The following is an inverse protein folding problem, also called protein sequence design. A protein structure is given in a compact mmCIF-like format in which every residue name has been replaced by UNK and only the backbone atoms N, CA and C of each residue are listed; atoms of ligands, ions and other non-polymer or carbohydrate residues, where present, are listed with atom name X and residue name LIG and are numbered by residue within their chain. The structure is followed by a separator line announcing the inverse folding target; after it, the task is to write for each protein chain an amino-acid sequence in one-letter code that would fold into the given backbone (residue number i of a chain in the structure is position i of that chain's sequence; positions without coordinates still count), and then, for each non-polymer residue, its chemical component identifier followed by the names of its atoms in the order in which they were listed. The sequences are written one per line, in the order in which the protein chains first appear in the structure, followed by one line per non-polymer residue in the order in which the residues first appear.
data_IF_567034026234
#
_entry.id   IF_567034026234
#
_cell.length_a   1.000
_cell.length_b   1.000
_cell.length_c   1.000
_cell.angle_alpha   90.00
_cell.angle_beta   90.00
_cell.angle_gamma   90.00
#
_symmetry.space_group_name_H-M   'P 1'
#
loop_
_entity.id
_entity.type
_entity.pdbx_description
1 polymer ?
#
# COMPACT_ATOMS: atom_id res chain seq x y z
N UNK A 1 -40.23 -29.84 -73.20
CA UNK A 1 -39.01 -30.63 -72.73
C UNK A 1 -37.87 -29.87 -72.48
N UNK A 2 -37.42 -30.31 -70.86
CA UNK A 2 -36.00 -29.69 -70.42
C UNK A 2 -36.34 -29.46 -69.47
N UNK A 3 -35.85 -29.94 -68.27
CA UNK A 3 -35.81 -29.66 -66.82
C UNK A 3 -34.25 -28.66 -66.50
N UNK A 4 -34.45 -27.86 -65.69
CA UNK A 4 -33.54 -27.28 -65.01
C UNK A 4 -33.49 -27.12 -63.72
N UNK A 5 -33.35 -27.72 -62.52
CA UNK A 5 -33.57 -27.23 -61.04
C UNK A 5 -32.49 -25.72 -60.84
N UNK A 6 -32.97 -25.20 -59.46
CA UNK A 6 -32.42 -23.83 -58.89
C UNK A 6 -33.06 -24.12 -57.55
N UNK A 7 -32.18 -24.00 -56.75
CA UNK A 7 -32.16 -24.32 -55.23
C UNK A 7 -32.35 -22.64 -54.42
N UNK A 8 -33.29 -22.97 -53.47
CA UNK A 8 -33.33 -22.45 -52.47
C UNK A 8 -32.24 -21.33 -51.90
N UNK A 9 -31.94 -20.26 -51.98
CA UNK A 9 -31.19 -19.76 -51.02
C UNK A 9 -31.44 -18.34 -49.46
N UNK A 10 -31.48 -19.08 -48.86
CA UNK A 10 -32.02 -18.16 -47.49
C UNK A 10 -31.22 -17.26 -47.43
N UNK A 11 -32.03 -15.50 -47.59
CA UNK A 11 -31.51 -14.65 -47.03
C UNK A 11 -31.63 -14.07 -45.12
N UNK A 12 -30.32 -14.83 -45.50
CA UNK A 12 -30.34 -13.74 -44.09
C UNK A 12 -29.90 -12.29 -43.92
N UNK A 13 -30.93 -11.40 -43.51
CA UNK A 13 -30.71 -9.80 -43.67
C UNK A 13 -30.16 -9.88 -41.80
N UNK A 14 -28.67 -9.82 -41.70
CA UNK A 14 -28.51 -9.51 -40.84
C UNK A 14 -28.64 -7.80 -40.23
N UNK A 15 -29.16 -7.68 -39.12
CA UNK A 15 -29.22 -5.93 -38.93
C UNK A 15 -27.98 -4.90 -38.90
N UNK A 16 -27.74 -3.92 -39.43
CA UNK A 16 -26.81 -3.16 -39.09
C UNK A 16 -26.68 -2.39 -37.91
N UNK A 17 -26.30 -2.54 -36.68
CA UNK A 17 -26.66 -2.29 -35.38
C UNK A 17 -25.20 -0.99 -35.84
N UNK A 18 -25.37 0.20 -35.72
CA UNK A 18 -24.69 1.35 -36.28
C UNK A 18 -23.66 1.20 -34.65
N UNK A 19 -22.59 0.35 -35.11
CA UNK A 19 -20.94 0.22 -34.22
C UNK A 19 -20.22 1.70 -34.08
N UNK A 20 -20.63 2.59 -33.35
CA UNK A 20 -19.55 3.69 -33.05
C UNK A 20 -18.65 2.60 -32.42
N UNK A 21 -17.77 2.72 -33.52
CA UNK A 21 -16.49 1.90 -33.27
C UNK A 21 -15.42 2.53 -31.98
N UNK A 22 -14.71 2.04 -31.06
CA UNK A 22 -14.49 1.96 -30.17
C UNK A 22 -13.24 1.34 -30.42
N UNK A 23 -11.79 2.60 -30.92
CA UNK A 23 -10.54 2.56 -31.53
C UNK A 23 -9.38 1.69 -30.79
N UNK A 24 -10.23 0.59 -30.16
CA UNK A 24 -9.23 0.31 -30.13
C UNK A 24 -7.72 0.09 -29.58
N UNK A 25 -6.75 0.53 -28.89
CA UNK A 25 -5.62 1.04 -29.25
C UNK A 25 -4.78 -0.39 -29.84
N UNK A 26 -4.46 -0.59 -31.21
CA UNK A 26 -3.39 -1.39 -31.78
C UNK A 26 -2.26 -1.54 -30.86
N UNK A 27 -1.76 -2.75 -30.63
CA UNK A 27 -0.56 -3.06 -29.85
C UNK A 27 0.60 -4.04 -30.61
N UNK A 28 1.80 -3.73 -30.92
CA UNK A 28 2.28 -4.28 -31.75
C UNK A 28 4.42 -4.32 -30.76
N UNK A 29 4.32 -5.75 -30.79
CA UNK A 29 5.73 -5.74 -29.98
C UNK A 29 6.99 -6.68 -31.06
N UNK A 30 8.35 -5.89 -31.24
CA UNK A 30 9.25 -6.26 -31.64
C UNK A 30 10.64 -6.51 -31.15
N UNK A 31 11.44 -8.08 -31.23
CA UNK A 31 12.49 -7.73 -30.43
C UNK A 31 13.60 -7.29 -31.61
N UNK A 32 14.03 -6.37 -31.68
CA UNK A 32 15.11 -5.97 -32.47
C UNK A 32 16.27 -6.16 -32.11
N UNK A 33 16.68 -7.19 -30.76
CA UNK A 33 17.88 -7.26 -30.93
C UNK A 33 18.19 -9.04 -30.52
N UNK A 34 17.09 -9.66 -30.59
CA UNK A 34 17.33 -11.17 -30.38
C UNK A 34 18.87 -11.91 -29.83
N UNK A 35 19.55 -11.29 -30.78
CA UNK A 35 21.22 -11.86 -30.65
C UNK A 35 21.74 -11.38 -29.20
N UNK A 36 21.50 -10.31 -28.65
CA UNK A 36 22.16 -10.18 -27.60
C UNK A 36 21.46 -10.72 -26.39
N UNK A 37 22.39 -10.78 -25.06
CA UNK A 37 21.88 -10.94 -24.09
C UNK A 37 20.49 -11.28 -23.33
N UNK A 38 20.14 -9.78 -23.61
CA UNK A 38 18.66 -9.52 -22.96
C UNK A 38 17.58 -9.64 -24.33
N UNK A 39 18.21 -9.73 -25.19
CA UNK A 39 17.13 -9.92 -26.32
C UNK A 39 16.80 -11.44 -26.17
N UNK A 40 17.80 -12.36 -26.11
CA UNK A 40 17.31 -13.66 -25.69
C UNK A 40 16.32 -14.00 -24.54
N UNK A 41 17.07 -13.29 -23.58
CA UNK A 41 16.22 -13.45 -22.42
C UNK A 41 14.76 -13.18 -22.36
N UNK A 42 14.54 -11.81 -22.58
CA UNK A 42 13.15 -11.52 -23.53
C UNK A 42 12.58 -12.43 -24.12
N UNK A 43 12.82 -13.14 -25.01
CA UNK A 43 12.10 -13.91 -25.85
C UNK A 43 12.00 -15.45 -25.08
N UNK A 44 12.65 -15.74 -24.10
CA UNK A 44 12.70 -17.10 -22.84
C UNK A 44 11.74 -16.88 -21.57
N UNK A 45 12.00 -15.86 -21.18
CA UNK A 45 11.62 -15.32 -20.15
C UNK A 45 9.81 -14.40 -20.01
N UNK A 46 10.02 -13.64 -20.80
CA UNK A 46 8.70 -13.16 -21.00
C UNK A 46 7.96 -13.22 -22.01
N UNK A 47 8.37 -12.86 -23.17
CA UNK A 47 7.67 -13.08 -24.67
C UNK A 47 6.58 -12.00 -25.59
N UNK A 48 6.68 -12.11 -26.72
CA UNK A 48 5.62 -11.59 -27.27
C UNK A 48 4.19 -11.04 -26.58
N UNK A 49 4.06 -12.75 -26.41
CA UNK A 49 2.73 -13.09 -26.12
C UNK A 49 2.25 -12.30 -24.62
N UNK A 50 3.32 -12.76 -23.86
CA UNK A 50 3.03 -11.81 -21.98
C UNK A 50 3.23 -10.55 -22.58
N UNK A 51 3.99 -9.97 -23.35
CA UNK A 51 3.86 -8.61 -23.48
C UNK A 51 2.35 -8.06 -24.04
N UNK A 52 1.95 -8.39 -25.18
CA UNK A 52 0.76 -7.76 -26.06
C UNK A 52 -0.07 -8.14 -24.60
N UNK A 53 -0.46 -9.20 -24.15
CA UNK A 53 -1.43 -9.03 -22.55
C UNK A 53 -1.50 -8.22 -21.51
N UNK A 54 -0.33 -7.88 -21.47
CA UNK A 54 0.53 -6.93 -20.08
C UNK A 54 0.16 -5.39 -20.67
N UNK A 55 0.05 -5.19 -21.60
CA UNK A 55 -0.31 -4.06 -22.22
C UNK A 55 -1.62 -3.79 -22.45
N UNK A 56 -2.39 -4.56 -22.60
CA UNK A 56 -4.06 -4.58 -23.06
C UNK A 56 -4.36 -4.11 -21.42
N UNK A 57 -3.41 -4.96 -20.42
CA UNK A 57 -3.55 -4.93 -19.41
C UNK A 57 -3.53 -3.65 -18.50
N UNK A 58 -2.21 -2.74 -18.44
CA UNK A 58 -1.42 -1.68 -18.16
C UNK A 58 -2.81 -1.07 -18.79
N UNK A 59 -3.26 -0.46 -19.93
CA UNK A 59 -3.74 0.47 -20.80
C UNK A 59 -5.14 0.38 -20.00
N UNK A 60 -6.05 -0.58 -20.23
CA UNK A 60 -7.32 -0.18 -18.85
C UNK A 60 -7.49 0.05 -17.92
N UNK A 61 -5.60 -0.03 -16.90
CA UNK A 61 -5.51 0.08 -15.71
C UNK A 61 -5.27 2.09 -15.45
N UNK A 62 -4.52 2.08 -16.78
CA UNK A 62 -4.26 3.73 -16.79
C UNK A 62 -5.39 4.47 -17.08
N UNK A 63 -6.63 4.20 -17.99
CA UNK A 63 -7.63 4.88 -17.91
C UNK A 63 -8.73 4.88 -16.97
N UNK A 64 -8.73 3.68 -16.45
CA UNK A 64 -9.86 3.71 -15.11
C UNK A 64 -8.93 4.68 -14.04
N UNK A 65 -7.77 4.89 -13.97
CA UNK A 65 -7.25 5.68 -13.08
C UNK A 65 -7.36 6.68 -13.37
N UNK A 66 -7.08 7.77 -14.41
CA UNK A 66 -7.32 8.53 -14.65
C UNK A 66 -8.48 8.88 -15.43
N UNK A 67 -9.28 8.36 -14.89
CA UNK A 67 -10.99 8.67 -15.18
C UNK A 67 -11.17 8.92 -16.23
N UNK A 68 -10.59 8.16 -17.67
CA UNK A 68 -11.22 8.73 -18.89
C UNK A 68 -11.38 7.83 -19.81
N UNK A 69 -12.70 7.84 -19.63
CA UNK A 69 -13.77 6.56 -20.00
C UNK A 69 -13.90 6.52 -21.28
N UNK A 70 -14.03 7.64 -22.32
CA UNK A 70 -14.23 8.30 -23.47
C UNK A 70 -13.19 8.79 -24.31
N UNK A 71 -13.19 8.44 -25.29
CA UNK A 71 -12.19 9.00 -26.60
C UNK A 71 -11.81 10.10 -26.74
N UNK A 72 -12.73 11.48 -26.08
CA UNK A 72 -12.64 12.87 -26.50
C UNK A 72 -11.77 13.07 -25.32
N UNK A 73 -11.92 12.29 -24.07
CA UNK A 73 -10.89 12.46 -23.19
C UNK A 73 -9.40 11.60 -22.81
N UNK A 74 -9.30 10.94 -24.32
CA UNK A 74 -7.91 10.07 -23.88
C UNK A 74 -7.11 11.00 -24.68
N UNK A 75 -6.08 10.48 -25.30
CA UNK A 75 -4.95 10.96 -26.39
C UNK A 75 -5.11 9.83 -27.43
N UNK A 76 -5.48 10.32 -28.31
CA UNK A 76 -5.45 9.75 -29.57
C UNK A 76 -4.05 8.53 -29.90
N UNK A 77 -4.18 7.39 -29.63
CA UNK A 77 -2.69 6.63 -29.60
C UNK A 77 -3.18 5.63 -30.56
N UNK A 78 -3.38 4.99 -32.07
CA UNK A 78 -3.85 4.43 -32.61
C UNK A 78 -3.11 3.07 -32.76
N UNK A 79 -2.09 2.91 -32.06
CA UNK A 79 -1.30 2.25 -32.20
C UNK A 79 -0.17 2.55 -31.54
N UNK A 80 0.25 1.27 -30.16
CA UNK A 80 1.33 1.50 -29.50
C UNK A 80 2.67 0.17 -29.76
N UNK A 81 4.04 0.97 -29.78
CA UNK A 81 4.69 -0.18 -30.11
C UNK A 81 5.93 -0.31 -29.27
N UNK A 82 6.06 -1.77 -28.70
CA UNK A 82 6.84 -1.75 -28.30
C UNK A 82 7.96 -2.42 -28.75
N UNK A 83 9.48 -2.25 -28.51
CA UNK A 83 10.58 -2.69 -29.36
C UNK A 83 11.75 -3.18 -27.98
N UNK A 84 12.10 -4.26 -28.18
CA UNK A 84 13.49 -4.69 -26.96
C UNK A 84 14.87 -4.35 -28.37
N UNK A 85 15.62 -3.37 -27.85
CA UNK A 85 16.35 -2.66 -28.40
C UNK A 85 17.62 -2.19 -27.78
N UNK A 86 18.96 -2.40 -28.32
CA UNK A 86 20.21 -2.45 -27.85
C UNK A 86 20.81 -1.43 -27.31
N UNK A 87 20.51 -0.53 -26.30
CA UNK A 87 21.14 0.91 -25.63
C UNK A 87 21.33 0.81 -24.28
N UNK A 88 22.06 1.60 -23.98
CA UNK A 88 22.77 1.62 -22.56
C UNK A 88 22.36 2.71 -21.23
N UNK A 89 22.01 3.60 -22.05
CA UNK A 89 21.24 4.78 -20.82
C UNK A 89 19.95 5.18 -19.98
N UNK A 90 19.34 3.89 -20.26
CA UNK A 90 18.16 3.94 -19.42
C UNK A 90 17.57 2.82 -19.67
N UNK A 91 17.03 1.91 -18.91
CA UNK A 91 15.93 0.75 -18.41
C UNK A 91 15.03 0.53 -20.19
N UNK A 92 14.33 1.81 -20.18
CA UNK A 92 13.51 1.78 -20.94
C UNK A 92 13.19 3.56 -21.42
N UNK A 93 12.61 4.04 -22.86
CA UNK A 93 12.40 5.09 -22.68
C UNK A 93 11.21 5.68 -23.74
N UNK A 94 9.87 6.26 -23.73
CA UNK A 94 8.90 6.35 -24.43
C UNK A 94 9.41 7.51 -25.95
N UNK A 95 9.11 7.49 -26.67
CA UNK A 95 8.73 8.76 -27.76
C UNK A 95 7.71 8.21 -29.03
N UNK A 96 6.83 9.21 -28.82
CA UNK A 96 5.86 9.12 -29.40
C UNK A 96 4.88 8.23 -29.08
N UNK A 97 4.42 6.92 -29.79
CA UNK A 97 3.46 6.19 -29.37
C UNK A 97 4.45 4.61 -29.10
N UNK A 98 5.58 4.86 -28.49
CA UNK A 98 6.44 4.14 -28.84
C UNK A 98 7.22 3.90 -27.63
N UNK A 99 7.46 2.72 -27.34
CA UNK A 99 8.08 2.34 -26.04
C UNK A 99 9.62 1.53 -26.25
N UNK A 100 10.58 1.85 -26.16
CA UNK A 100 12.08 0.97 -26.35
C UNK A 100 12.15 0.47 -25.07
N UNK A 101 12.85 -0.63 -25.24
CA UNK A 101 13.19 -1.73 -23.94
C UNK A 101 14.71 -1.43 -24.32
N UNK A 102 15.86 -1.66 -22.82
CA UNK A 102 17.08 -1.78 -23.00
C UNK A 102 17.17 -3.75 -22.88
N UNK A 103 17.48 -3.95 -23.77
CA UNK A 103 18.66 -5.23 -23.27
C UNK A 103 19.08 -5.57 -22.18
N UNK A 104 20.18 -4.42 -22.11
CA UNK A 104 20.74 -4.66 -21.02
C UNK A 104 20.22 -4.47 -19.53
N UNK A 105 19.03 -3.40 -19.73
CA UNK A 105 17.65 -3.57 -18.34
C UNK A 105 17.16 -4.93 -18.46
N UNK A 106 16.71 -5.51 -19.62
CA UNK A 106 16.60 -6.77 -19.38
C UNK A 106 17.68 -7.76 -18.46
N UNK A 107 18.30 -7.78 -19.13
CA UNK A 107 19.82 -8.67 -18.27
C UNK A 107 20.01 -8.49 -17.59
N UNK A 108 19.93 -7.13 -16.75
CA UNK A 108 19.81 -7.04 -15.42
C UNK A 108 18.96 -7.51 -14.21
N UNK A 109 17.94 -7.86 -14.74
CA UNK A 109 16.64 -8.21 -13.75
C UNK A 109 17.50 -9.45 -13.26
N UNK A 110 16.72 -9.63 -11.96
CA UNK A 110 17.01 -10.58 -10.88
C UNK A 110 16.51 -12.01 -11.05
N UNK A 111 17.00 -12.74 -11.14
CA UNK A 111 16.69 -14.58 -12.09
C UNK A 111 15.38 -14.69 -10.95
N UNK A 112 14.44 -15.07 -11.74
CA UNK A 112 13.20 -15.69 -11.55
C UNK A 112 11.86 -14.14 -11.49
N UNK A 113 12.45 -13.20 -11.92
CA UNK A 113 11.77 -11.76 -11.61
C UNK A 113 11.65 -11.31 -13.22
N UNK A 114 12.15 -11.78 -14.19
CA UNK A 114 11.86 -11.06 -14.96
C UNK A 114 10.43 -10.57 -15.82
N UNK A 115 9.43 -10.85 -15.45
CA UNK A 115 8.45 -10.83 -15.83
C UNK A 115 7.66 -9.62 -14.98
N UNK A 116 8.17 -10.05 -13.89
CA UNK A 116 7.66 -8.92 -12.44
C UNK A 116 8.47 -7.47 -13.11
N UNK A 117 9.55 -7.39 -13.09
CA UNK A 117 10.29 -5.99 -13.45
C UNK A 117 10.31 -5.35 -14.87
N UNK A 118 10.04 -6.31 -15.99
CA UNK A 118 9.25 -6.22 -17.04
C UNK A 118 7.78 -5.24 -16.71
N UNK A 119 7.05 -5.52 -16.25
CA UNK A 119 5.37 -5.22 -15.94
C UNK A 119 5.29 -3.88 -15.24
N UNK A 120 6.61 -3.94 -14.16
CA UNK A 120 6.69 -2.35 -13.59
C UNK A 120 7.45 -1.56 -14.36
N UNK A 121 8.25 -1.53 -15.26
CA UNK A 121 8.73 -0.49 -15.97
C UNK A 121 8.15 0.02 -17.41
N UNK A 122 6.92 -1.34 -17.51
CA UNK A 122 5.78 -1.12 -18.73
C UNK A 122 4.93 -0.43 -18.30
N UNK A 123 4.27 -0.24 -16.56
CA UNK A 123 3.89 0.53 -16.18
C UNK A 123 4.08 1.58 -16.21
N UNK A 124 5.69 1.90 -15.96
CA UNK A 124 5.66 3.46 -15.65
C UNK A 124 6.14 3.70 -17.19
N UNK A 125 6.63 3.60 -18.12
CA UNK A 125 6.49 3.81 -19.91
C UNK A 125 5.24 4.35 -20.43
N UNK A 126 3.97 2.80 -20.05
CA UNK A 126 2.69 3.32 -20.88
C UNK A 126 2.08 3.98 -20.30
N UNK A 127 2.66 4.92 -19.00
CA UNK A 127 2.17 6.05 -18.35
C UNK A 127 2.39 7.06 -18.90
N UNK A 128 3.54 7.27 -19.65
CA UNK A 128 4.20 8.34 -20.61
C UNK A 128 3.42 8.68 -21.61
N UNK A 129 2.86 7.64 -22.42
CA UNK A 129 2.05 7.64 -23.67
C UNK A 129 0.49 8.50 -23.15
N UNK A 130 0.04 7.41 -21.98
CA UNK A 130 -1.69 7.89 -22.04
C UNK A 130 -1.60 9.46 -20.51
N UNK A 131 -0.50 9.78 -20.11
CA UNK A 131 -0.95 10.58 -19.49
C UNK A 131 -0.18 12.15 -20.16
N UNK A 132 -1.23 13.72 -19.59
CA UNK A 132 -0.99 14.77 -19.83
C UNK A 132 0.13 15.32 -20.02
N UNK A 133 1.13 15.50 -20.66
CA UNK A 133 1.98 16.42 -19.97
C UNK A 133 2.73 18.13 -20.01
N UNK A 134 0.76 18.82 -20.04
CA UNK A 134 0.92 20.25 -20.87
C UNK A 134 1.57 20.60 -21.47
N UNK A 135 1.40 20.00 -22.84
CA UNK A 135 1.94 20.38 -23.74
C UNK A 135 3.50 20.56 -23.80
N UNK A 136 4.03 19.63 -22.75
CA UNK A 136 5.42 20.03 -22.73
C UNK A 136 6.24 21.01 -21.43
N UNK A 137 4.77 21.42 -20.91
CA UNK A 137 4.76 23.18 -20.01
C UNK A 137 5.00 22.32 -18.47
N UNK A 138 4.59 21.11 -18.25
CA UNK A 138 4.47 20.04 -17.21
C UNK A 138 6.39 19.82 -16.54
N UNK A 139 7.14 19.99 -15.45
CA UNK A 139 8.12 20.01 -15.18
C UNK A 139 8.25 18.65 -15.51
N UNK A 140 9.53 18.15 -15.64
CA UNK A 140 10.53 16.82 -16.10
C UNK A 140 9.81 15.82 -14.75
N UNK A 141 10.18 16.44 -13.90
CA UNK A 141 10.13 15.38 -12.82
C UNK A 141 8.47 15.18 -12.20
N UNK A 142 7.55 15.71 -12.79
CA UNK A 142 6.49 16.03 -12.18
C UNK A 142 5.59 14.62 -13.46
N UNK A 143 6.28 14.53 -14.63
CA UNK A 143 5.93 13.88 -15.56
C UNK A 143 6.63 12.47 -15.59
N UNK A 144 7.23 12.31 -15.27
CA UNK A 144 8.28 11.22 -14.11
C UNK A 144 7.75 10.57 -12.96
N UNK A 145 7.39 11.73 -12.45
CA UNK A 145 6.42 11.10 -11.05
C UNK A 145 5.08 11.09 -10.87
N UNK A 146 4.20 10.98 -11.73
CA UNK A 146 2.74 10.68 -12.38
C UNK A 146 3.27 9.06 -12.98
N UNK A 147 4.50 9.12 -13.47
CA UNK A 147 4.50 7.11 -14.25
C UNK A 147 4.82 6.21 -13.07
N UNK A 148 5.61 7.10 -12.22
CA UNK A 148 6.04 6.12 -11.06
C UNK A 148 4.96 6.07 -10.06
N UNK A 149 3.83 6.89 -10.20
CA UNK A 149 2.53 6.69 -8.75
C UNK A 149 1.99 6.03 -9.95
N UNK A 150 1.70 5.68 -10.98
CA UNK A 150 0.85 5.00 -11.79
C UNK A 150 0.81 3.37 -11.56
N UNK A 151 2.60 3.89 -12.05
CA UNK A 151 3.24 2.28 -10.85
C UNK A 151 3.23 1.70 -9.94
N UNK A 152 2.81 2.41 -8.81
CA UNK A 152 2.72 2.27 -7.24
C UNK A 152 1.55 1.91 -7.03
N UNK A 153 0.50 2.42 -7.50
CA UNK A 153 -0.78 2.50 -7.62
C UNK A 153 -1.35 0.63 -8.24
N UNK A 154 -0.69 0.51 -8.98
CA UNK A 154 -0.61 -0.96 -10.14
C UNK A 154 0.05 -2.00 -8.98
N UNK A 155 0.64 -1.92 -7.90
CA UNK A 155 1.53 -2.57 -7.12
C UNK A 155 2.39 -3.66 -7.85
N UNK A 156 3.16 -3.41 -8.92
CA UNK A 156 4.24 -4.13 -9.82
C UNK A 156 5.28 -2.67 -9.42
N UNK A 157 5.30 -2.81 -8.25
CA UNK A 157 6.75 -2.70 -7.76
C UNK A 157 7.72 -2.99 -6.74
N UNK A 158 8.81 -3.09 -5.68
CA UNK A 158 9.14 -3.45 -4.85
C UNK A 158 9.45 -2.64 -3.59
N UNK A 159 8.24 -2.56 -2.61
CA UNK A 159 8.12 -1.77 -1.92
C UNK A 159 9.61 -1.25 -0.87
N UNK A 160 10.12 -2.76 -0.50
CA UNK A 160 11.55 -2.63 0.25
C UNK A 160 12.57 -1.53 -0.52
N UNK A 161 12.80 -1.70 -1.51
CA UNK A 161 13.87 -0.73 -2.31
C UNK A 161 13.64 0.50 -2.93
N UNK A 162 12.57 0.84 -3.01
CA UNK A 162 11.99 2.09 -3.64
C UNK A 162 11.93 3.52 -2.80
N UNK A 163 12.01 4.24 -3.30
CA UNK A 163 12.01 5.85 -2.34
C UNK A 163 10.86 5.79 -1.63
N UNK A 164 11.31 6.00 -0.73
CA UNK A 164 10.01 6.41 0.88
C UNK A 164 9.72 7.75 0.67
N UNK A 165 8.42 7.62 1.65
CA UNK A 165 8.03 9.34 1.78
C UNK A 165 8.94 10.05 2.49
N UNK A 166 9.00 11.14 2.26
CA UNK A 166 9.44 12.75 2.73
C UNK A 166 11.05 12.12 2.02
N UNK A 167 11.47 11.24 1.21
CA UNK A 167 12.51 11.18 0.64
C UNK A 167 13.18 12.59 -0.59
N UNK A 168 14.01 12.72 -1.29
CA UNK A 168 14.24 13.62 -1.83
C UNK A 168 14.35 15.31 -1.52
N UNK A 169 14.77 16.02 -1.80
CA UNK A 169 15.19 17.90 -1.82
C UNK A 169 14.14 18.97 -2.50
N UNK A 170 13.34 18.39 -3.81
CA UNK A 170 12.43 19.10 -4.17
C UNK A 170 11.09 18.28 -4.62
N UNK A 171 9.83 18.84 -4.83
CA UNK A 171 8.59 18.10 -5.45
C UNK A 171 8.67 17.47 -6.50
N UNK A 172 9.57 17.92 -7.54
CA UNK A 172 9.37 16.85 -8.92
C UNK A 172 11.12 17.03 -8.84
N UNK A 173 11.45 16.35 -8.29
CA UNK A 173 13.01 15.15 -8.43
C UNK A 173 12.65 14.20 -9.63
N UNK A 174 11.43 13.55 -9.68
CA UNK A 174 11.24 12.40 -10.80
C UNK A 174 10.89 11.07 -9.70
N UNK A 175 10.56 10.52 -10.36
CA UNK A 175 10.57 9.25 -10.71
C UNK A 175 9.82 8.85 -8.58
N UNK A 176 10.05 7.94 -7.88
CA UNK A 176 9.44 8.04 -7.02
C UNK A 176 9.46 8.92 -5.74
N UNK A 177 10.47 10.35 -5.53
CA UNK A 177 10.26 11.19 -5.01
C UNK A 177 8.92 12.14 -4.65
N UNK A 178 8.80 12.28 -6.07
CA UNK A 178 7.57 13.06 -6.66
C UNK A 178 6.20 12.06 -6.18
N UNK A 179 6.38 10.51 -6.64
CA UNK A 179 5.69 9.76 -6.51
C UNK A 179 4.97 10.25 -4.98
N UNK A 180 5.06 9.75 -4.54
CA UNK A 180 5.60 9.80 -2.50
C UNK A 180 4.96 11.23 -2.31
N UNK A 181 5.01 12.27 -2.92
CA UNK A 181 4.66 13.68 -2.43
C UNK A 181 3.08 13.48 -3.53
N UNK A 182 3.04 12.89 -4.88
CA UNK A 182 1.40 12.65 -5.07
C UNK A 182 0.83 11.75 -4.42
N UNK A 183 1.27 11.05 -3.61
CA UNK A 183 0.34 10.00 -3.06
C UNK A 183 -0.12 11.15 -1.45
N UNK A 184 0.39 11.61 -1.28
CA UNK A 184 0.45 12.35 0.12
C UNK A 184 -0.72 13.48 -0.93
N UNK A 185 -0.80 14.56 -1.59
CA UNK A 185 -1.94 14.86 -2.44
C UNK A 185 -2.95 14.28 -2.59
N UNK A 186 -2.70 13.13 -2.33
CA UNK A 186 -3.97 12.59 -2.53
C UNK A 186 -4.76 12.08 -1.45
N UNK A 187 -3.63 12.27 -0.35
CA UNK A 187 -4.56 11.55 1.12
C UNK A 187 -5.11 13.25 1.36
N UNK A 188 -4.71 14.15 0.68
CA UNK A 188 -5.36 15.51 1.16
C UNK A 188 -6.55 15.73 0.98
N UNK A 189 -6.65 15.37 -0.72
CA UNK A 189 -7.87 15.07 -1.63
C UNK A 189 -8.03 14.43 -2.07
N UNK A 190 -8.70 13.14 -2.04
CA UNK A 190 -9.21 11.62 -2.93
C UNK A 190 -8.91 12.22 -4.43
N UNK A 191 -8.08 11.87 -5.78
CA UNK A 191 -8.53 11.71 -7.00
C UNK A 191 -7.47 13.04 -6.97
N UNK A 192 -6.65 13.89 -6.56
CA UNK A 192 -5.92 14.57 -6.78
C UNK A 192 -4.75 14.59 -8.09
N UNK A 193 -3.86 13.30 -8.03
CA UNK A 193 -3.05 13.46 -9.00
C UNK A 193 -4.03 12.90 -10.37
N UNK A 194 -5.49 12.26 -10.47
CA UNK A 194 -5.77 12.19 -11.49
C UNK A 194 -6.25 13.35 -12.48
N UNK A 195 -6.74 14.53 -11.19
CA UNK A 195 -7.46 15.58 -11.38
C UNK A 195 -6.16 16.49 -11.95
N UNK A 196 -5.21 16.63 -11.36
CA UNK A 196 -4.05 16.75 -11.83
C UNK A 196 -3.51 16.89 -13.41
N UNK A 197 -3.27 15.52 -13.82
CA UNK A 197 -3.08 14.58 -15.20
C UNK A 197 -4.32 15.08 -15.94
N UNK A 198 -5.69 15.03 -15.74
CA UNK A 198 -6.55 15.70 -16.00
C UNK A 198 -6.23 17.49 -16.93
N UNK A 199 -5.80 17.93 -15.69
CA UNK A 199 -6.04 19.69 -16.32
C UNK A 199 -4.62 19.69 -16.94
N UNK A 200 -3.91 18.98 -16.52
CA UNK A 200 -2.63 19.15 -17.69
C UNK A 200 -2.72 19.14 -19.21
N UNK A 201 -3.97 18.77 -19.45
CA UNK A 201 -4.38 18.73 -20.70
C UNK A 201 -3.63 19.49 -22.23
N UNK A 202 -3.32 21.01 -21.42
CA UNK A 202 -2.93 22.24 -22.45
C UNK A 202 -1.83 22.09 -22.04
N UNK A 203 -1.45 22.56 -20.65
CA UNK A 203 -0.58 23.75 -20.13
C UNK A 203 -0.81 22.76 -18.13
N UNK A 204 0.27 22.93 -17.69
CA UNK A 204 1.02 22.89 -16.19
C UNK A 204 1.56 24.35 -15.99
N UNK A 205 0.64 24.39 -14.69
CA UNK A 205 0.45 25.42 -13.92
C UNK A 205 0.42 25.29 -12.41
N UNK A 206 1.38 25.24 -11.45
CA UNK A 206 1.55 25.71 -10.03
C UNK A 206 0.32 25.42 -9.38
N UNK A 207 -0.33 26.92 -10.00
CA UNK A 207 -1.38 27.69 -9.19
C UNK A 207 -2.88 26.38 -9.03
N UNK A 208 -2.00 25.36 -10.09
CA UNK A 208 -3.49 23.95 -10.29
C UNK A 208 -3.25 23.20 -8.41
N UNK A 209 -2.24 23.61 -7.68
CA UNK A 209 -2.10 22.90 -6.55
C UNK A 209 -3.09 23.84 -5.21
N UNK A 210 -3.14 25.05 -5.38
CA UNK A 210 -4.15 26.04 -4.73
C UNK A 210 -5.22 25.81 -5.45
N UNK A 211 -5.94 25.27 -6.89
CA UNK A 211 -6.84 25.32 -7.04
C UNK A 211 -7.82 24.17 -6.54
N UNK A 212 -6.51 23.06 -6.54
CA UNK A 212 -6.84 21.57 -6.34
C UNK A 212 -7.28 21.36 -4.69
N UNK A 213 -6.62 21.69 -4.42
CA UNK A 213 -5.65 21.73 -2.63
C UNK A 213 -6.09 22.87 -1.31
N UNK A 214 -6.49 23.97 -2.14
CA UNK A 214 -6.37 25.72 -1.41
C UNK A 214 -5.16 25.95 -0.86
N UNK A 215 -4.38 25.49 -1.29
CA UNK A 215 -2.61 25.72 -0.64
C UNK A 215 -2.03 26.15 -1.90
N UNK A 216 -0.65 27.37 -2.19
CA UNK A 216 -0.01 27.16 -3.07
C UNK A 216 1.14 25.81 -2.71
N UNK A 217 1.54 25.59 -4.23
CA UNK A 217 2.49 24.05 -4.41
C UNK A 217 3.84 24.25 -3.14
N UNK A 218 4.53 25.41 -2.76
CA UNK A 218 5.38 25.44 -1.91
C UNK A 218 4.90 25.19 -0.42
N UNK A 219 3.70 25.53 0.02
CA UNK A 219 3.27 25.60 0.78
C UNK A 219 3.26 23.84 1.20
N UNK A 220 2.57 23.35 0.03
CA UNK A 220 2.33 21.48 -0.05
C UNK A 220 3.25 20.87 0.21
N UNK A 221 4.55 21.11 -0.36
CA UNK A 221 5.67 20.68 -0.50
C UNK A 221 6.14 20.77 0.79
N UNK A 222 6.01 21.93 1.67
CA UNK A 222 6.85 22.10 3.02
C UNK A 222 5.96 21.51 4.27
N UNK A 223 5.04 21.05 4.40
CA UNK A 223 3.63 20.44 4.56
C UNK A 223 3.91 18.85 4.47
N UNK A 224 4.30 18.39 3.19
CA UNK A 224 5.00 17.07 2.97
C UNK A 224 6.31 16.80 3.44
N UNK A 225 6.86 17.62 3.52
CA UNK A 225 8.64 17.37 3.96
C UNK A 225 7.99 17.34 6.23
N UNK A 226 7.13 18.15 6.20
CA UNK A 226 7.35 18.34 7.50
C UNK A 226 6.75 16.89 8.34
N UNK A 227 5.72 16.74 7.70
CA UNK A 227 5.05 15.01 7.95
C UNK A 227 6.15 14.32 7.58
N UNK A 228 7.05 14.01 6.29
CA UNK A 228 7.29 12.87 5.99
C UNK A 228 9.03 13.17 6.02
N UNK A 229 9.88 14.59 5.89
CA UNK A 229 10.62 14.68 6.33
C UNK A 229 11.21 14.93 7.11
N UNK A 230 11.09 15.43 8.03
CA UNK A 230 11.38 15.16 9.17
C UNK A 230 11.63 14.00 10.32
N UNK A 231 12.07 13.09 9.14
CA UNK A 231 12.86 12.08 10.38
C UNK A 231 14.50 12.32 10.45
N UNK A 232 15.08 12.93 11.21
CA UNK A 232 16.14 12.73 11.91
C UNK A 232 16.34 11.28 12.25
N UNK A 233 17.24 10.96 11.99
CA UNK A 233 18.42 9.93 12.80
C UNK A 233 18.17 10.31 14.04
N UNK A 234 17.53 9.69 15.08
CA UNK A 234 17.98 9.57 16.49
C UNK A 234 17.51 11.43 17.22
N UNK A 235 16.39 11.68 16.69
CA UNK A 235 15.68 13.16 17.76
C UNK A 235 14.16 12.81 17.71
N UNK A 236 14.10 12.58 19.56
CA UNK A 236 12.73 12.50 19.85
C UNK A 236 11.72 12.91 19.41
N UNK A 237 10.98 13.17 18.30
CA UNK A 237 9.86 13.51 18.04
C UNK A 237 8.50 13.37 18.79
N UNK A 238 8.67 13.41 19.99
CA UNK A 238 7.38 13.08 21.24
C UNK A 238 7.89 13.43 22.01
N UNK A 239 9.50 13.79 22.83
CA UNK A 239 9.34 13.92 24.24
C UNK A 239 9.66 12.10 24.84
N UNK A 240 9.44 11.60 24.22
CA UNK A 240 9.96 9.69 24.75
C UNK A 240 11.42 9.62 24.02
N UNK A 241 12.17 8.95 24.76
CA UNK A 241 13.32 8.60 24.43
C UNK A 241 13.59 7.25 23.74
N UNK A 242 13.94 6.64 22.73
CA UNK A 242 14.03 5.36 22.28
C UNK A 242 15.50 4.73 22.06
N UNK A 243 15.42 3.95 22.91
CA UNK A 243 16.51 2.56 23.03
C UNK A 243 16.41 1.47 22.26
N UNK A 244 17.37 1.08 21.64
CA UNK A 244 17.50 -0.45 21.04
C UNK A 244 18.56 -1.45 21.06
N UNK A 245 18.42 -2.49 22.14
CA UNK A 245 19.88 -3.28 22.33
C UNK A 245 19.17 -4.50 21.58
N UNK A 246 20.43 -4.71 21.08
CA UNK A 246 20.61 -6.02 20.43
C UNK A 246 21.64 -7.25 21.71
N UNK A 247 20.71 -7.74 22.24
CA UNK A 247 21.53 -9.01 23.88
C UNK A 247 21.94 -10.14 22.70
N UNK A 248 21.69 -10.31 21.47
CA UNK A 248 21.43 -11.71 20.46
C UNK A 248 22.85 -11.65 20.28
N UNK A 249 23.77 -11.13 19.51
CA UNK A 249 24.10 -10.26 18.50
C UNK A 249 25.17 -11.54 18.38
N UNK A 250 25.47 -12.95 18.65
CA UNK A 250 25.86 -14.14 18.95
C UNK A 250 24.75 -15.17 18.48
N UNK A 251 23.60 -14.99 18.30
CA UNK A 251 22.91 -16.16 17.78
C UNK A 251 22.17 -15.78 16.31
N UNK A 252 21.46 -16.54 15.94
CA UNK A 252 21.64 -16.41 14.00
C UNK A 252 20.35 -15.03 13.81
N UNK A 253 19.38 -15.52 15.02
CA UNK A 253 18.14 -14.68 15.12
C UNK A 253 18.88 -12.87 15.20
N UNK A 254 19.63 -12.93 16.17
CA UNK A 254 20.48 -11.53 16.40
C UNK A 254 21.51 -10.89 15.53
N UNK A 255 21.67 -11.93 14.67
CA UNK A 255 22.84 -11.67 13.73
C UNK A 255 22.22 -11.19 12.44
N UNK A 256 21.13 -11.99 12.34
CA UNK A 256 19.46 -11.66 11.05
C UNK A 256 18.93 -10.16 11.22
N UNK A 257 18.92 -9.71 12.90
CA UNK A 257 18.61 -8.84 13.20
C UNK A 257 18.95 -7.27 12.67
N UNK A 258 20.34 -7.65 13.14
CA UNK A 258 21.48 -6.61 12.52
C UNK A 258 21.83 -6.02 11.24
N UNK A 259 21.38 -7.27 10.13
CA UNK A 259 21.72 -7.50 9.07
C UNK A 259 20.53 -6.99 7.89
N UNK A 260 19.15 -7.38 8.25
CA UNK A 260 17.88 -7.27 7.75
C UNK A 260 17.56 -6.08 8.37
N UNK A 261 17.35 -5.93 9.43
CA UNK A 261 16.42 -4.82 10.16
C UNK A 261 17.29 -3.52 10.72
N UNK A 262 17.99 -3.97 11.63
CA UNK A 262 18.59 -3.24 11.88
C UNK A 262 18.19 -2.27 13.36
N UNK A 263 19.52 -1.78 13.91
CA UNK A 263 18.75 -0.36 14.88
C UNK A 263 18.30 0.73 14.51
N UNK A 264 18.83 1.27 13.48
CA UNK A 264 18.33 2.75 12.45
C UNK A 264 16.83 2.28 11.97
N UNK A 265 16.68 1.38 11.48
CA UNK A 265 15.24 1.09 11.04
C UNK A 265 14.25 0.69 12.10
N UNK A 266 14.89 -0.05 12.99
CA UNK A 266 14.27 -0.06 14.41
C UNK A 266 13.54 0.98 15.16
N UNK A 267 14.39 2.25 15.30
CA UNK A 267 14.28 3.46 16.15
C UNK A 267 13.14 4.43 15.21
N UNK A 268 13.40 4.25 13.87
CA UNK A 268 12.37 4.95 12.96
C UNK A 268 10.75 4.17 12.66
N UNK A 269 10.97 3.58 12.56
CA UNK A 269 9.67 2.18 13.14
C UNK A 269 9.01 2.84 14.45
N UNK A 270 9.82 2.91 15.63
CA UNK A 270 9.26 3.35 16.95
C UNK A 270 9.19 4.72 16.87
N UNK A 271 9.51 5.76 16.25
CA UNK A 271 8.70 7.05 16.20
C UNK A 271 7.88 6.91 15.14
N UNK A 272 7.82 6.40 14.41
CA UNK A 272 6.71 6.63 12.99
C UNK A 272 5.40 6.06 14.14
N UNK A 273 5.64 4.30 14.51
CA UNK A 273 4.19 3.70 15.24
C UNK A 273 3.76 4.68 16.49
N UNK A 274 4.66 5.24 17.20
CA UNK A 274 4.57 6.15 18.73
C UNK A 274 3.36 7.49 17.89
N UNK A 275 3.82 8.04 17.15
CA UNK A 275 3.20 8.98 16.51
C UNK A 275 1.50 8.27 15.98
N UNK A 276 2.23 7.26 15.41
CA UNK A 276 0.67 6.37 14.62
C UNK A 276 -0.44 6.28 16.17
N UNK A 277 -0.10 5.51 16.73
CA UNK A 277 -0.65 5.45 17.70
C UNK A 277 -1.28 6.85 18.66
N UNK A 278 -0.74 7.40 19.05
CA UNK A 278 -0.77 9.23 19.66
C UNK A 278 -2.40 9.77 18.73
N UNK A 279 -2.25 9.42 17.52
CA UNK A 279 -3.12 9.86 16.68
C UNK A 279 -4.19 9.06 16.86
N UNK A 280 -4.41 7.30 16.39
CA UNK A 280 -5.31 6.83 16.65
C UNK A 280 -6.28 6.79 17.86
N UNK A 281 -5.62 6.99 19.02
CA UNK A 281 -6.27 6.96 20.36
C UNK A 281 -6.12 8.24 20.78
N UNK A 282 -6.31 9.60 19.88
CA UNK A 282 -6.85 10.75 20.31
C UNK A 282 -5.95 11.30 21.39
N UNK A 283 -4.99 10.74 21.68
CA UNK A 283 -3.66 11.42 22.78
C UNK A 283 -2.77 12.39 22.26
N UNK A 284 -3.51 13.45 22.20
CA UNK A 284 -2.53 14.78 21.48
C UNK A 284 -1.71 15.87 22.36
N UNK A 285 -2.26 15.49 23.44
CA UNK A 285 -1.67 16.63 25.10
C UNK A 285 -1.24 15.36 25.62
N UNK A 286 -0.55 16.11 26.68
CA UNK A 286 0.47 15.44 27.99
C UNK A 286 -1.13 15.07 28.78
N UNK A 287 -1.85 15.10 29.15
CA UNK A 287 -2.57 14.72 30.22
C UNK A 287 -3.46 13.56 29.54
N UNK A 288 -3.53 13.68 28.35
CA UNK A 288 -4.10 12.30 28.31
C UNK A 288 -3.05 10.98 27.32
N UNK A 289 -1.87 11.18 27.42
CA UNK A 289 -1.08 10.03 27.48
C UNK A 289 -0.48 9.39 28.88
N UNK A 290 0.48 8.54 28.47
CA UNK A 290 0.62 7.89 29.37
C UNK A 290 2.29 8.55 29.79
N UNK A 291 2.82 8.97 30.76
CA UNK A 291 4.60 9.48 31.22
C UNK A 291 5.15 8.65 30.55
N UNK A 292 6.14 8.51 29.39
CA UNK A 292 6.96 7.32 29.39
C UNK A 292 8.20 7.95 28.94
N UNK A 293 8.97 8.09 29.51
CA UNK A 293 10.47 9.27 29.40
C UNK A 293 11.14 8.25 29.01
N UNK A 294 11.14 7.16 28.66
CA UNK A 294 12.40 5.81 27.74
C UNK A 294 11.32 4.81 27.57
N UNK A 295 11.82 4.46 25.86
CA UNK A 295 10.96 3.27 25.71
C UNK A 295 12.18 2.14 25.17
N UNK A 296 12.40 0.91 25.75
CA UNK A 296 13.31 0.12 25.36
C UNK A 296 13.03 -0.92 24.52
N UNK A 297 13.70 -1.19 23.27
CA UNK A 297 13.92 -2.37 22.68
C UNK A 297 14.85 -3.49 22.73
N UNK A 298 14.74 -4.41 22.69
CA UNK A 298 15.56 -5.72 23.49
C UNK A 298 15.04 -6.83 22.17
N UNK A 299 16.19 -7.54 21.49
CA UNK A 299 16.41 -8.72 20.81
C UNK A 299 16.91 -9.25 21.99
N UNK A 300 16.26 -10.53 22.10
CA UNK A 300 16.80 -11.15 23.30
C UNK A 300 16.46 -13.14 23.18
N UNK A 301 17.18 -13.91 23.70
CA UNK A 301 17.58 -15.15 23.35
C UNK A 301 16.08 -15.63 23.87
N UNK A 302 14.80 -15.93 23.71
CA UNK A 302 13.47 -16.60 24.46
C UNK A 302 12.77 -17.13 23.08
N UNK A 303 12.02 -18.10 23.26
CA UNK A 303 10.94 -19.16 23.03
C UNK A 303 9.31 -19.17 23.10
N UNK A 304 9.24 -18.71 24.15
CA UNK A 304 7.86 -18.76 24.36
C UNK A 304 6.97 -17.94 24.00
N UNK A 305 7.30 -16.48 23.64
CA UNK A 305 6.59 -15.56 22.52
C UNK A 305 7.67 -15.05 21.66
N UNK A 306 6.41 -14.11 20.67
CA UNK A 306 7.20 -13.45 19.62
C UNK A 306 8.21 -12.29 19.92
N UNK A 307 6.93 -11.79 20.97
CA UNK A 307 7.83 -10.19 21.16
C UNK A 307 6.43 -10.42 23.05
N UNK A 308 7.11 -9.71 24.05
CA UNK A 308 6.29 -9.06 24.67
C UNK A 308 6.53 -7.66 25.88
N UNK A 309 6.01 -7.24 26.16
CA UNK A 309 6.23 -5.89 26.79
C UNK A 309 5.73 -5.89 28.36
N UNK A 310 6.96 -5.04 28.90
CA UNK A 310 6.81 -5.38 30.15
C UNK A 310 6.44 -4.13 31.38
N UNK A 311 6.36 -3.92 32.42
CA UNK A 311 5.84 -2.84 33.19
C UNK A 311 7.05 -1.48 33.01
N UNK A 312 8.72 -1.93 32.88
CA UNK A 312 9.03 -0.80 32.71
C UNK A 312 9.08 0.15 31.08
N UNK A 313 8.05 0.22 30.32
CA UNK A 313 8.25 0.48 29.24
C UNK A 313 9.19 -0.50 28.02
N UNK A 314 9.65 -1.51 28.68
CA UNK A 314 10.44 -2.79 27.74
C UNK A 314 9.64 -3.43 26.89
N UNK A 315 9.95 -3.42 25.45
CA UNK A 315 9.64 -4.55 24.54
C UNK A 315 10.47 -5.48 24.62
N UNK A 316 10.89 -6.49 24.35
CA UNK A 316 11.62 -7.42 24.13
C UNK A 316 10.75 -8.49 23.06
N UNK A 317 12.08 -8.59 21.94
CA UNK A 317 11.64 -9.34 20.49
C UNK A 317 12.54 -10.64 20.44
N UNK A 318 11.90 -11.93 20.16
CA UNK A 318 12.59 -12.80 20.09
C UNK A 318 13.18 -13.20 19.21
N UNK A 319 14.53 -13.34 19.56
CA UNK A 319 15.90 -13.76 18.21
C UNK A 319 15.06 -15.12 17.57
N UNK A 320 14.25 -15.96 18.11
CA UNK A 320 14.29 -16.88 17.65
C UNK A 320 12.97 -17.07 16.52
N UNK A 321 12.39 -16.00 16.89
CA UNK A 321 11.13 -15.50 16.05
C UNK A 321 11.77 -14.74 14.64
N UNK A 322 12.68 -13.65 15.08
CA UNK A 322 13.25 -13.01 13.99
C UNK A 322 13.74 -13.98 12.82
N UNK A 323 14.85 -15.23 13.34
CA UNK A 323 15.39 -16.06 12.55
C UNK A 323 14.41 -16.94 11.95
N UNK A 324 12.97 -17.15 12.23
CA UNK A 324 12.14 -17.38 11.56
C UNK A 324 11.47 -16.98 10.63
N UNK A 325 11.34 -15.38 10.51
CA UNK A 325 10.94 -14.80 9.24
C UNK A 325 11.10 -14.90 8.07
N UNK A 326 9.87 -15.10 7.28
CA UNK A 326 10.17 -15.30 5.55
C UNK A 326 11.48 -14.42 5.04
N UNK A 327 12.54 -15.03 4.51
CA UNK A 327 13.53 -14.49 3.75
C UNK A 327 13.38 -13.54 3.08
N UNK A 328 13.85 -11.94 3.03
CA UNK A 328 13.53 -10.82 2.36
C UNK A 328 11.91 -10.49 2.88
N UNK A 329 11.64 -10.70 4.04
CA UNK A 329 10.37 -9.88 4.69
C UNK A 329 10.32 -9.65 6.44
N UNK A 330 12.11 -10.04 6.77
CA UNK A 330 12.45 -9.43 8.33
C UNK A 330 11.82 -8.26 8.62
N UNK A 331 12.08 -6.82 7.68
CA UNK A 331 11.51 -5.77 8.18
C UNK A 331 10.13 -5.83 8.28
N UNK A 332 9.17 -6.45 7.24
CA UNK A 332 7.68 -6.29 7.42
C UNK A 332 6.68 -7.13 8.62
N UNK A 333 7.64 -8.44 8.95
CA UNK A 333 7.03 -9.15 10.34
C UNK A 333 7.53 -8.48 11.33
N UNK A 334 8.80 -8.01 11.52
CA UNK A 334 9.52 -6.84 12.86
C UNK A 334 8.65 -5.89 12.67
N UNK A 335 7.94 -5.04 11.83
CA UNK A 335 7.12 -3.62 12.20
C UNK A 335 6.00 -4.32 12.79
N UNK A 336 5.12 -4.97 12.39
CA UNK A 336 3.86 -5.64 12.09
C UNK A 336 3.81 -5.94 13.77
N UNK A 337 4.83 -7.14 14.26
CA UNK A 337 4.96 -7.09 15.99
C UNK A 337 5.60 -5.95 16.20
N UNK A 338 5.88 -5.15 15.71
CA UNK A 338 6.29 -3.79 17.30
C UNK A 338 5.78 -3.30 17.46
N UNK A 339 4.29 -3.17 16.15
CA UNK A 339 2.99 -2.10 16.43
C UNK A 339 2.48 -2.90 17.44
N UNK A 340 2.14 -3.79 17.30
CA UNK A 340 1.46 -4.65 18.16
C UNK A 340 1.85 -5.10 19.78
N UNK A 341 3.05 -4.59 19.86
CA UNK A 341 4.11 -4.85 21.25
C UNK A 341 3.48 -3.14 21.59
N UNK A 342 4.38 -1.93 21.05
CA UNK A 342 4.01 -0.85 21.15
C UNK A 342 2.38 -0.31 21.95
N UNK A 343 1.75 -1.34 21.06
CA UNK A 343 0.11 -0.88 21.41
C UNK A 343 -0.02 -0.79 23.00
N UNK A 344 0.56 -1.98 23.71
CA UNK A 344 0.63 -2.93 24.80
C UNK A 344 0.61 -1.44 25.90
N UNK A 345 2.22 -0.74 25.18
CA UNK A 345 3.10 0.36 25.84
C UNK A 345 1.91 1.92 26.21
N UNK A 346 1.17 2.13 25.07
CA UNK A 346 0.11 3.20 25.14
C UNK A 346 -1.19 3.23 25.02
N UNK A 347 -1.84 1.78 24.82
CA UNK A 347 -3.17 1.66 25.19
C UNK A 347 -3.42 1.43 26.98
N UNK A 348 -4.83 1.96 26.97
CA UNK A 348 -5.20 1.59 28.49
C UNK A 348 -5.88 0.22 29.10
N UNK A 349 -5.19 -0.22 30.55
CA UNK A 349 -5.57 -1.96 30.54
C UNK A 349 -6.79 -1.33 31.91
N UNK A 350 -7.39 -0.30 32.14
CA UNK A 350 -7.87 -0.36 33.04
C UNK A 350 -7.34 -0.77 34.67
N UNK A 351 -6.15 -0.26 34.67
CA UNK A 351 -5.33 -0.20 35.83
C UNK A 351 -5.42 -1.76 36.21
N UNK A 352 -5.24 -3.00 34.92
CA UNK A 352 -5.35 -4.44 34.63
C UNK A 352 -6.40 -4.70 34.94
N UNK A 353 -7.65 -4.05 35.40
CA UNK A 353 -8.69 -4.64 35.18
C UNK A 353 -9.76 -5.22 33.88
N UNK A 354 -8.90 -4.64 32.71
CA UNK A 354 -9.03 -5.23 31.48
C UNK A 354 -9.23 -6.73 31.04
N UNK A 355 -10.15 -7.66 30.37
CA UNK A 355 -9.34 -9.06 30.65
C UNK A 355 -8.33 -8.94 29.30
N UNK A 356 -7.80 -9.92 29.70
CA UNK A 356 -6.51 -10.10 28.63
C UNK A 356 -6.85 -10.30 27.17
N UNK A 357 -7.68 -11.04 27.07
CA UNK A 357 -7.83 -11.13 25.65
C UNK A 357 -8.60 -9.61 25.31
N UNK A 358 -8.89 -8.96 25.95
CA UNK A 358 -9.43 -7.38 25.39
C UNK A 358 -8.11 -6.76 25.14
N UNK A 359 -7.09 -6.83 25.96
CA UNK A 359 -5.91 -6.07 25.77
C UNK A 359 -5.05 -6.23 24.67
N UNK A 360 -5.00 -7.56 24.28
CA UNK A 360 -4.58 -8.50 23.06
C UNK A 360 -5.21 -8.10 21.52
N UNK A 361 -6.48 -7.67 22.01
CA UNK A 361 -7.62 -7.60 20.66
C UNK A 361 -7.35 -6.31 20.26
N UNK A 362 -7.09 -5.20 21.07
CA UNK A 362 -6.79 -3.59 20.90
C UNK A 362 -5.20 -3.67 20.25
N UNK A 363 -4.22 -4.22 20.92
CA UNK A 363 -3.04 -4.19 20.33
C UNK A 363 -2.91 -4.78 19.09
N UNK A 364 -3.62 -5.70 18.29
CA UNK A 364 -3.97 -6.29 16.89
C UNK A 364 -5.16 -5.44 16.36
N UNK A 365 -6.02 -4.21 16.58
CA UNK A 365 -6.38 -3.20 16.52
C UNK A 365 -5.64 -2.37 15.72
N UNK A 366 -4.69 -1.87 16.73
CA UNK A 366 -3.30 -0.95 16.61
C UNK A 366 -2.84 -1.19 15.27
N UNK A 367 -2.63 -2.99 15.24
CA UNK A 367 -1.34 -3.18 13.83
C UNK A 367 -2.18 -3.20 12.87
N UNK A 368 -3.45 -3.57 12.72
CA UNK A 368 -4.27 -3.57 11.37
C UNK A 368 -4.71 -2.66 10.92
N UNK A 369 -5.09 -1.63 11.65
CA UNK A 369 -5.09 -0.05 11.32
C UNK A 369 -3.64 0.79 11.06
N UNK A 370 -2.74 0.13 11.01
CA UNK A 370 -1.57 0.94 10.15
C UNK A 370 -1.40 0.59 9.17
N UNK A 371 -2.46 -0.51 8.60
CA UNK A 371 -1.91 -1.31 7.35
C UNK A 371 -0.84 -1.66 6.96
N UNK A 372 -0.11 -1.94 7.81
CA UNK A 372 1.62 -2.87 7.48
C UNK A 372 1.22 -4.08 7.58
N UNK A 373 -0.16 -4.79 8.25
CA UNK A 373 -0.25 -6.33 8.17
C UNK A 373 -1.76 -6.60 6.46
N UNK A 374 -0.82 -7.34 6.08
CA UNK A 374 -2.45 -8.05 4.96
C UNK A 374 -3.45 -8.19 5.79
N UNK A 375 -4.64 -7.72 6.04
CA UNK A 375 -5.86 -7.99 6.54
C UNK A 375 -6.46 -9.39 6.10
N UNK A 376 -6.12 -10.27 5.09
CA UNK A 376 -6.95 -11.39 4.57
C UNK A 376 -6.55 -13.31 5.28
N UNK A 377 -5.50 -12.81 5.74
CA UNK A 377 -4.79 -14.06 6.30
C UNK A 377 -4.83 -14.70 7.76
N UNK A 378 -4.89 -13.63 8.41
CA UNK A 378 -4.70 -13.90 10.11
C UNK A 378 -5.81 -13.92 10.92
N UNK A 379 -7.22 -13.71 10.66
CA UNK A 379 -8.42 -14.44 11.22
C UNK A 379 -9.86 -13.70 10.87
N UNK A 380 -10.63 -14.51 10.29
CA UNK A 380 -11.85 -14.42 9.70
C UNK A 380 -12.96 -13.76 10.79
N UNK A 381 -13.71 -12.69 9.89
CA UNK A 381 -14.92 -12.72 10.32
C UNK A 381 -15.78 -13.63 11.36
N UNK A 382 -16.66 -13.48 12.01
CA UNK A 382 -17.51 -14.61 13.21
C UNK A 382 -16.45 -15.59 13.41
N UNK A 383 -15.11 -15.27 13.31
CA UNK A 383 -13.94 -17.02 14.24
C UNK A 383 -13.93 -16.25 16.16
N UNK A 384 -13.57 -17.60 16.30
CA UNK A 384 -13.61 -17.51 17.98
C UNK A 384 -14.68 -17.95 18.88
N UNK A 385 -14.55 -18.12 20.01
CA UNK A 385 -15.70 -18.58 20.80
C UNK A 385 -16.26 -17.62 22.09
N UNK A 386 -15.02 -16.18 21.98
CA UNK A 386 -15.86 -15.68 23.05
C UNK A 386 -15.19 -14.23 22.73
N UNK A 387 -15.91 -13.16 22.85
CA UNK A 387 -15.70 -11.62 22.43
C UNK A 387 -14.24 -11.07 22.95
N UNK A 388 -13.47 -11.65 24.49
CA UNK A 388 -11.80 -11.32 24.75
C UNK A 388 -11.26 -12.72 24.73
N UNK A 389 -11.41 -13.43 23.74
CA UNK A 389 -10.77 -14.18 23.63
C UNK A 389 -8.79 -13.51 23.07
N UNK A 390 -8.54 -12.88 22.58
CA UNK A 390 -7.54 -11.98 21.75
C UNK A 390 -7.49 -11.81 21.08
N UNK A 391 -5.81 -11.04 20.52
CA UNK A 391 -5.55 -11.31 19.17
C UNK A 391 -6.37 -11.06 18.50
N UNK A 392 -6.55 -11.41 16.65
CA UNK A 392 -7.68 -11.28 15.76
C UNK A 392 -8.91 -11.26 16.12
N UNK A 393 -8.94 -12.61 16.89
CA UNK A 393 -10.31 -12.63 17.29
C UNK A 393 -11.37 -11.44 18.16
N UNK A 394 -10.28 -11.11 18.93
CA UNK A 394 -11.03 -9.47 19.47
C UNK A 394 -11.37 -8.55 18.63
N UNK A 395 -10.09 -8.33 18.05
CA UNK A 395 -10.00 -7.32 16.86
C UNK A 395 -10.84 -7.29 16.17
N UNK A 396 -11.52 -8.41 15.16
CA UNK A 396 -12.41 -8.39 14.70
C UNK A 396 -13.78 -7.75 15.37
N UNK A 397 -14.02 -8.03 16.59
CA UNK A 397 -15.15 -8.19 17.15
C UNK A 397 -14.96 -6.48 17.51
N UNK A 398 -14.29 -5.62 17.86
CA UNK A 398 -14.16 -4.77 17.83
C UNK A 398 -13.84 -3.88 16.83
N UNK A 399 -13.38 -4.12 15.15
CA UNK A 399 -14.14 -3.67 13.88
C UNK A 399 -15.19 -3.83 13.75
N UNK A 400 -16.10 -4.99 13.90
CA UNK A 400 -17.71 -4.96 14.17
C UNK A 400 -18.35 -3.43 15.40
N UNK A 401 -17.71 -3.52 16.19
CA UNK A 401 -18.38 -2.18 17.40
C UNK A 401 -18.25 -0.87 16.71
N UNK A 402 -16.98 -0.93 15.80
CA UNK A 402 -16.49 0.73 15.50
C UNK A 402 -17.55 0.55 13.93
N UNK A 403 -18.26 -0.46 13.41
CA UNK A 403 -18.96 -0.02 12.28
C UNK A 403 -20.41 0.15 12.62
N UNK A 404 -20.21 0.21 14.39
CA UNK A 404 -21.76 0.29 14.23
C UNK A 404 -21.74 1.66 15.18
N UNK A 405 -21.03 2.15 15.85
CA UNK A 405 -20.64 3.72 15.99
C UNK A 405 -18.62 3.99 15.60
N UNK A 406 -18.44 4.96 15.20
CA UNK A 406 -17.14 5.14 14.53
C UNK A 406 -16.38 5.83 15.59
N UNK A 407 -15.47 5.32 15.82
CA UNK A 407 -14.26 5.35 16.88
C UNK A 407 -14.98 4.83 18.51
N UNK A 408 -15.67 3.54 18.55
CA UNK A 408 -15.98 2.90 19.79
C UNK A 408 -14.49 2.76 19.90
N UNK A 409 -13.66 1.85 19.19
CA UNK A 409 -12.64 1.25 19.78
C UNK A 409 -11.70 2.27 20.73
N UNK A 410 -11.58 3.45 20.26
CA UNK A 410 -10.74 4.66 20.49
C UNK A 410 -11.07 5.08 21.92
N UNK A 411 -12.86 5.58 21.51
CA UNK A 411 -13.47 5.91 23.12
C UNK A 411 -13.60 4.73 24.16
N UNK A 412 -13.40 3.70 24.12
CA UNK A 412 -13.02 2.28 25.17
C UNK A 412 -11.71 2.49 25.66
N UNK A 413 -11.04 3.35 24.57
CA UNK A 413 -9.63 2.56 25.20
C UNK A 413 -9.44 3.90 26.48
N UNK A 414 -9.49 4.97 26.15
CA UNK A 414 -9.97 6.52 26.70
C UNK A 414 -10.47 6.17 28.09
N UNK A 415 -12.17 5.34 28.30
CA UNK A 415 -12.90 5.08 29.34
C UNK A 415 -12.17 4.06 30.47
N UNK A 416 -11.42 3.17 29.43
CA UNK A 416 -10.15 2.34 30.16
C UNK A 416 -8.58 2.96 31.00
N UNK A 417 -9.02 4.17 30.94
CA UNK A 417 -7.59 5.04 31.51
C UNK A 417 -7.54 4.60 33.63
N UNK A 418 -8.24 3.99 34.27
CA UNK A 418 -8.71 4.06 35.25
C UNK A 418 -9.15 2.61 36.02
N UNK A 419 -9.89 1.89 35.11
CA UNK A 419 -10.50 0.72 35.14
C UNK A 419 -11.33 0.12 34.03
N UNK A 420 -11.67 -0.77 33.90
CA UNK A 420 -12.22 -1.72 33.14
C UNK A 420 -13.55 -1.81 33.57
N UNK A 421 -14.52 -1.77 32.96
CA UNK A 421 -16.49 -2.62 32.80
C UNK A 421 -17.05 -2.83 31.78
N UNK A 422 -17.58 -4.31 31.69
CA UNK A 422 -18.72 -4.35 30.78
C UNK A 422 -19.67 -2.69 30.41
N UNK A 423 -20.35 -2.76 31.45
CA UNK A 423 -21.15 -1.22 31.19
C UNK A 423 -20.46 -0.30 30.67
N UNK A 424 -19.10 -0.22 29.98
CA UNK A 424 -18.47 0.66 28.84
C UNK A 424 -19.18 0.11 27.45
N UNK A 425 -19.88 -0.88 27.36
CA UNK A 425 -20.48 -1.43 25.79
C UNK A 425 -21.59 -0.43 25.99
N UNK A 426 -22.74 -0.67 26.80
CA UNK A 426 -23.73 0.23 27.29
C UNK A 426 -23.55 1.36 27.05
N UNK A 427 -22.92 1.91 27.65
CA UNK A 427 -22.34 3.29 27.82
C UNK A 427 -22.21 3.63 25.87
N UNK A 428 -21.78 2.86 25.55
CA UNK A 428 -20.71 3.31 23.94
C UNK A 428 -21.92 2.81 22.99
N UNK A 429 -22.42 2.01 22.79
CA UNK A 429 -23.38 1.44 21.96
C UNK A 429 -24.97 0.86 22.30
N UNK A 430 -25.01 1.66 23.62
CA UNK A 430 -26.49 1.09 24.89
C UNK A 430 -26.67 -0.46 24.26
N UNK A 431 -25.64 -1.12 24.07
CA UNK A 431 -26.41 -3.05 24.30
C UNK A 431 -25.01 -3.76 25.06
N UNK A 432 -25.34 -4.58 26.33
CA UNK A 432 -24.31 -5.12 26.89
C UNK A 432 -23.26 -5.74 25.64
N UNK A 433 -21.85 -5.87 26.40
CA UNK A 433 -21.14 -7.33 25.56
C UNK A 433 -21.56 -7.98 25.05
N UNK A 434 -21.69 -9.06 25.53
CA UNK A 434 -22.61 -10.51 25.69
C UNK A 434 -24.05 -10.44 24.56
N UNK A 435 -24.74 -8.96 24.22
CA UNK A 435 -25.51 -9.40 23.30
C UNK A 435 -24.73 -8.78 21.92
N UNK A 436 -23.80 -7.59 22.09
CA UNK A 436 -23.08 -7.06 20.42
C UNK A 436 -22.23 -8.46 20.07
N UNK A 437 -21.73 -9.07 20.89
CA UNK A 437 -20.81 -10.97 20.26
C UNK A 437 -21.95 -11.32 19.68
N UNK A 438 -23.47 -11.58 20.08
CA UNK A 438 -24.45 -12.37 19.68
C UNK A 438 -24.74 -12.23 18.30
N UNK A 439 -24.45 -10.81 18.22
CA UNK A 439 -25.42 -10.03 17.08
C UNK A 439 -24.09 -9.96 15.89
N UNK A 440 -22.65 -10.25 16.36
CA UNK A 440 -21.38 -10.27 15.70
C UNK A 440 -21.98 -12.02 14.77
N UNK A 441 -22.04 -12.83 15.97
CA UNK A 441 -21.82 -14.14 15.33
C UNK A 441 -22.80 -14.22 14.81
N UNK A 442 -24.16 -14.12 15.07
CA UNK A 442 -25.18 -14.11 14.07
C UNK A 442 -24.83 -13.43 12.61
N UNK A 443 -24.06 -12.09 12.61
CA UNK A 443 -23.96 -11.99 11.02
C UNK A 443 -22.64 -12.63 10.62
N UNK A 444 -22.08 -12.57 11.32
CA UNK A 444 -20.37 -13.17 10.35
C UNK A 444 -19.82 -14.77 10.30
N UNK A 445 -20.71 -15.99 11.52
CA UNK A 445 -20.43 -17.05 12.17
C UNK A 445 -20.93 -18.31 11.28
N UNK A 446 -21.58 -18.12 10.30
CA UNK A 446 -22.67 -18.93 9.53
C UNK A 446 -21.97 -19.07 7.50
N UNK A 447 -20.89 -17.73 7.68
CA UNK A 447 -20.39 -18.19 6.05
C UNK A 447 -19.09 -19.10 5.89
N UNK A 448 -19.63 -20.03 5.45
CA UNK A 448 -18.90 -21.43 5.06
C UNK A 448 -17.26 -21.19 4.33
N UNK A 449 -16.04 -21.27 4.65
CA UNK A 449 -15.01 -21.97 3.91
C UNK A 449 -15.01 -21.50 2.57
N UNK A 450 -15.04 -21.04 1.84
CA UNK A 450 -14.71 -20.54 0.40
C UNK A 450 -15.43 -19.45 -0.34
N UNK A 451 -16.96 -18.83 0.43
CA UNK A 451 -17.27 -18.05 -0.79
C UNK A 451 -16.44 -16.58 -0.05
N UNK A 452 -16.47 -15.74 -1.24
CA UNK A 452 -15.35 -14.32 -1.37
C UNK A 452 -16.60 -13.66 -0.29
N UNK A 453 -15.54 -12.79 0.52
CA UNK A 453 -16.01 -11.72 1.53
C UNK A 453 -16.11 -10.60 0.67
N UNK A 454 -17.81 -10.50 -0.41
CA UNK A 454 -17.90 -9.18 -0.82
C UNK A 454 -18.22 -8.17 0.15
N UNK A 455 -16.69 -7.18 0.62
CA UNK A 455 -16.71 -6.66 1.32
C UNK A 455 -16.50 -5.40 0.90
N UNK A 456 -17.83 -4.01 1.14
CA UNK A 456 -18.11 -3.04 0.38
C UNK A 456 -16.39 -2.22 0.10
N UNK A 457 -16.41 -0.93 -1.07
CA UNK A 457 -15.41 -0.88 -1.72
C UNK A 457 -15.15 0.24 -0.27
N UNK A 458 -15.08 0.53 0.38
CA UNK A 458 -15.18 0.92 2.10
C UNK A 458 -14.55 0.74 2.71
N UNK A 459 -14.13 -0.74 2.81
CA UNK A 459 -13.37 -1.77 3.79
C UNK A 459 -12.56 -2.10 2.67
N UNK A 460 -11.91 -1.57 2.00
CA UNK A 460 -10.23 -2.01 0.94
C UNK A 460 -9.63 -0.92 1.24
#
# INVERSE_FOLDING_TARGET
MSKTFLPYYFLLLSSSSLLHGILAVQYKVTNNAPNTPGGKRFDTEIGIPFTLQTMGTINTFIWKLFQQPSDSQRKNVPVLNVYISDFQDAFGYTNGDNINISTIGLQSFPPGRAKFEFTSLMYHEMTHIFQWSGRGTAPGGLTEGIADYVMIKSTYYDPQGYTKPGEGKRWDEGYGVTARFLEYCDSLRNGFTTTLNNKMREVYKDEYFQELLGKPLPQVWKEYKAKYGNIPAGSAAAGVKFIVTNNARNLPGGLRFDSEIGISYTLKTMSTINKFIWNLFEQHSNSERKNIPVLNVFISDFTWAAGYTNGDFNINISAQTIQSYPAGRARFWFASLMYHEMAHIFQWSGNRTAPGGLTEGIADYVMVKSSVYPRLSYTRPGEGGRWDEGYGVTERFLEYCDSLRKGFTVELNKKMRYAYRDGYFVELLGKPVGRLWAEYKAKYGNIPAGEGYNLSPHEI
#
